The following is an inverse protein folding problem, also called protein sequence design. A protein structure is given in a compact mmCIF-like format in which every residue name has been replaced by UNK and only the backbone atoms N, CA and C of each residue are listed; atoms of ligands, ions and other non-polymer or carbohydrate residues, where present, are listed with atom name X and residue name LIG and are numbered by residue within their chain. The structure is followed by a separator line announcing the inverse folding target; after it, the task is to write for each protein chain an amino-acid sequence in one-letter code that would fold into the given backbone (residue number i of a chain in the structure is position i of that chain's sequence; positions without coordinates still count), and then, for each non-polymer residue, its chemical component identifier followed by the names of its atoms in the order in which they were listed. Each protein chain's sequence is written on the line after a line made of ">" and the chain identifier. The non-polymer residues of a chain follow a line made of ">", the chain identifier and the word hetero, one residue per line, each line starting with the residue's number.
data_IF_205771030558
#
_entry.id   IF_205771030558
#
_cell.length_a   1.000
_cell.length_b   1.000
_cell.length_c   1.000
_cell.angle_alpha   90.00
_cell.angle_beta   90.00
_cell.angle_gamma   90.00
#
_symmetry.space_group_name_H-M   'P 1'
#
loop_
_entity.id
_entity.type
_entity.pdbx_description
1 polymer ?
#
# COMPACT_ATOMS: atom_id res chain seq x y z
N UNK A 1 -36.08 -29.14 15.84
CA UNK A 1 -35.12 -28.38 15.07
C UNK A 1 -35.09 -28.94 13.81
N UNK A 2 -35.16 -28.17 12.61
CA UNK A 2 -34.54 -28.51 11.19
C UNK A 2 -33.94 -28.61 10.96
N UNK A 3 -33.22 -29.46 9.75
CA UNK A 3 -32.12 -28.59 9.09
C UNK A 3 -31.54 -27.62 8.40
N UNK A 4 -33.18 -26.93 8.18
CA UNK A 4 -32.84 -25.61 7.61
C UNK A 4 -32.83 -24.43 8.60
N UNK A 5 -33.29 -24.67 10.02
CA UNK A 5 -32.81 -24.32 11.35
C UNK A 5 -31.37 -24.28 11.69
N UNK A 6 -30.81 -25.52 11.87
CA UNK A 6 -29.31 -25.57 11.82
C UNK A 6 -28.72 -24.30 10.97
N UNK A 7 -29.25 -24.75 9.65
CA UNK A 7 -28.11 -23.65 8.73
C UNK A 7 -28.33 -22.10 8.98
N UNK A 8 -29.20 -21.93 9.77
CA UNK A 8 -29.57 -20.92 9.93
C UNK A 8 -29.05 -19.92 11.25
N UNK A 9 -28.90 -20.87 11.96
CA UNK A 9 -27.50 -21.25 12.94
C UNK A 9 -26.39 -20.79 12.54
N UNK A 10 -25.86 -21.60 11.85
CA UNK A 10 -24.84 -21.93 11.05
C UNK A 10 -24.95 -20.09 10.38
N UNK A 11 -25.14 -20.20 9.63
CA UNK A 11 -25.18 -18.63 8.68
C UNK A 11 -24.98 -17.30 9.95
N UNK A 12 -25.81 -17.32 10.99
CA UNK A 12 -25.87 -16.63 11.96
C UNK A 12 -24.15 -16.41 13.10
N UNK A 13 -23.61 -17.57 13.40
CA UNK A 13 -22.53 -17.75 13.42
C UNK A 13 -21.19 -17.23 12.47
N UNK A 14 -21.37 -17.64 11.63
CA UNK A 14 -19.97 -17.12 10.31
C UNK A 14 -20.49 -15.36 9.85
N UNK A 15 -21.47 -15.16 10.44
CA UNK A 15 -21.39 -13.49 10.49
C UNK A 15 -20.67 -12.88 11.74
N UNK A 16 -21.03 -13.64 12.34
CA UNK A 16 -20.08 -13.21 13.64
C UNK A 16 -18.59 -12.92 13.90
N UNK A 17 -18.49 -14.96 13.28
CA UNK A 17 -17.15 -15.01 12.58
C UNK A 17 -16.08 -13.73 11.82
N UNK A 18 -17.02 -14.03 10.77
CA UNK A 18 -16.68 -12.45 10.10
C UNK A 18 -16.64 -11.05 10.51
N UNK A 19 -17.20 -10.85 11.35
CA UNK A 19 -17.39 -9.46 12.01
C UNK A 19 -16.15 -9.33 12.62
N UNK A 20 -15.86 -10.50 13.91
CA UNK A 20 -14.80 -10.37 14.85
C UNK A 20 -13.52 -10.61 14.22
N UNK A 21 -13.51 -11.20 13.07
CA UNK A 21 -12.42 -11.35 12.11
C UNK A 21 -11.90 -10.11 11.16
N UNK A 22 -12.85 -9.29 10.83
CA UNK A 22 -12.36 -7.91 10.19
C UNK A 22 -12.14 -7.05 11.40
N UNK A 23 -12.40 -7.15 12.50
CA UNK A 23 -11.99 -6.08 14.23
C UNK A 23 -10.98 -6.85 13.84
N UNK A 24 -10.29 -8.21 14.27
CA UNK A 24 -8.72 -8.21 14.41
C UNK A 24 -7.98 -7.52 13.31
N UNK A 25 -8.26 -8.30 12.65
CA UNK A 25 -7.06 -7.48 11.18
C UNK A 25 -7.10 -6.10 11.47
N UNK A 26 -8.43 -5.47 11.40
CA UNK A 26 -8.30 -3.55 11.67
C UNK A 26 -7.26 -3.46 12.94
N UNK A 27 -7.24 -4.57 14.18
CA UNK A 27 -6.47 -3.71 15.27
C UNK A 27 -4.87 -4.60 14.95
N UNK A 28 -4.90 -5.37 14.05
CA UNK A 28 -3.35 -6.16 13.90
C UNK A 28 -2.65 -4.92 13.38
N UNK A 29 -3.43 -4.10 12.15
CA UNK A 29 -3.01 -3.35 10.44
C UNK A 29 -2.43 -2.15 11.80
N UNK A 30 -2.97 -1.40 12.84
CA UNK A 30 -3.40 -0.23 13.87
C UNK A 30 -1.39 -1.27 14.44
N UNK A 31 -1.59 -2.03 14.72
CA UNK A 31 -0.52 -2.35 16.16
C UNK A 31 0.62 -2.56 14.90
N UNK A 32 0.92 -3.33 13.86
CA UNK A 32 1.80 -3.20 12.55
C UNK A 32 2.08 -1.65 12.39
N UNK A 33 1.46 -0.47 12.69
CA UNK A 33 1.85 0.73 11.73
C UNK A 33 2.63 1.57 13.27
N UNK A 34 2.50 0.89 14.39
CA UNK A 34 2.61 1.38 15.94
C UNK A 34 4.27 0.62 15.96
N UNK A 35 4.24 -0.63 15.43
CA UNK A 35 5.51 -1.32 16.25
C UNK A 35 6.19 -1.19 15.03
N UNK A 36 6.21 -0.41 13.17
CA UNK A 36 6.74 0.51 12.89
C UNK A 36 7.80 1.43 13.08
N UNK A 37 6.96 2.25 13.69
CA UNK A 37 7.28 3.93 14.19
C UNK A 37 8.32 3.40 15.74
N UNK A 38 8.29 2.60 16.51
CA UNK A 38 8.60 2.21 17.48
C UNK A 38 10.08 1.35 17.37
N UNK A 39 9.85 0.89 15.79
CA UNK A 39 11.07 0.05 15.34
C UNK A 39 11.24 -1.63 16.24
N UNK A 40 9.80 -1.66 16.42
CA UNK A 40 9.51 -3.17 17.21
C UNK A 40 9.29 -4.15 16.16
N UNK A 41 10.08 -5.75 17.05
CA UNK A 41 9.44 -6.82 15.51
C UNK A 41 7.74 -6.69 15.51
N UNK A 42 7.40 -7.57 14.56
CA UNK A 42 5.89 -7.58 14.49
C UNK A 42 5.57 -8.53 14.93
N UNK A 43 6.22 -10.01 15.07
CA UNK A 43 6.23 -11.17 15.28
C UNK A 43 6.85 -11.07 16.78
N UNK A 44 5.93 -11.71 17.62
CA UNK A 44 6.21 -12.60 18.97
C UNK A 44 5.32 -13.83 19.51
N UNK A 45 6.09 -14.40 19.02
CA UNK A 45 6.13 -16.01 19.65
C UNK A 45 5.54 -16.21 20.90
N UNK A 46 6.07 -15.83 21.78
CA UNK A 46 5.40 -16.00 23.64
C UNK A 46 4.20 -15.58 23.66
N UNK A 47 3.73 -14.34 22.80
CA UNK A 47 2.73 -13.82 23.25
C UNK A 47 1.81 -14.45 22.32
N UNK A 48 1.81 -15.32 21.10
CA UNK A 48 1.18 -16.06 20.04
C UNK A 48 0.80 -17.37 21.38
N UNK A 49 1.61 -17.79 21.48
CA UNK A 49 1.93 -19.50 22.30
C UNK A 49 1.10 -19.14 23.32
N UNK A 50 0.67 -17.71 24.34
CA UNK A 50 0.00 -17.41 25.44
C UNK A 50 -1.42 -17.39 25.30
N UNK A 51 -1.46 -16.91 23.77
CA UNK A 51 -2.96 -16.52 23.78
C UNK A 51 -3.88 -18.43 23.03
N UNK A 52 -2.69 -18.69 22.54
CA UNK A 52 -3.55 -20.19 21.85
C UNK A 52 -3.96 -20.48 23.11
N UNK A 53 -3.01 -20.74 24.75
CA UNK A 53 -3.54 -21.29 26.05
C UNK A 53 -4.49 -21.12 26.50
N UNK A 54 -4.60 -19.65 26.37
CA UNK A 54 -5.66 -19.25 27.06
C UNK A 54 -7.31 -18.92 26.26
N UNK A 55 -6.99 -19.52 24.98
CA UNK A 55 -8.27 -19.85 23.86
C UNK A 55 -8.63 -20.93 24.33
N UNK A 56 -7.53 -21.89 24.43
CA UNK A 56 -7.82 -23.90 24.31
C UNK A 56 -8.49 -23.54 25.82
N UNK A 57 -8.23 -23.38 26.95
CA UNK A 57 -8.90 -22.90 28.32
C UNK A 57 -10.06 -22.54 28.44
N UNK A 58 -10.46 -21.94 27.32
CA UNK A 58 -12.15 -21.32 27.47
C UNK A 58 -13.08 -22.35 26.05
N UNK A 59 -12.07 -22.62 25.24
CA UNK A 59 -12.76 -23.92 24.26
C UNK A 59 -13.51 -25.02 24.83
N UNK A 60 -14.35 -25.16 24.46
CA UNK A 60 -15.73 -26.74 24.34
C UNK A 60 -14.38 -27.50 24.15
N UNK A 61 -15.19 -28.87 24.62
CA UNK A 61 -14.69 -29.90 24.74
C UNK A 61 -14.30 -30.32 23.56
N UNK A 62 -14.80 -30.55 22.88
CA UNK A 62 -14.83 -31.07 21.18
C UNK A 62 -13.85 -29.65 20.30
N UNK A 63 -14.17 -28.79 20.31
CA UNK A 63 -13.36 -27.46 19.83
C UNK A 63 -11.72 -27.49 20.24
N UNK A 64 -11.40 -27.45 21.36
CA UNK A 64 -10.64 -27.03 22.01
C UNK A 64 -8.91 -28.04 21.02
N UNK A 65 -9.76 -28.96 20.62
CA UNK A 65 -7.91 -29.48 20.06
C UNK A 65 -7.96 -29.02 18.38
N UNK A 66 -9.12 -28.00 17.68
CA UNK A 66 -9.18 -27.38 16.61
C UNK A 66 -8.21 -25.86 16.71
N UNK A 67 -8.30 -25.48 18.11
CA UNK A 67 -8.05 -24.16 18.76
C UNK A 67 -6.36 -23.45 18.18
N UNK A 68 -5.93 -24.71 18.28
CA UNK A 68 -4.11 -24.24 18.09
C UNK A 68 -4.18 -23.96 15.83
N UNK A 69 -4.57 -25.17 15.16
CA UNK A 69 -4.73 -24.96 14.20
C UNK A 69 -5.83 -23.49 13.33
N UNK A 70 -6.61 -23.32 14.39
CA UNK A 70 -7.34 -22.56 13.64
C UNK A 70 -7.27 -20.83 13.94
N UNK A 71 -6.76 -20.28 15.11
CA UNK A 71 -6.24 -19.57 15.32
C UNK A 71 -4.81 -18.61 14.91
N UNK A 72 -3.48 -20.17 14.77
CA UNK A 72 -2.50 -20.36 14.21
C UNK A 72 -2.47 -19.91 12.94
N UNK A 73 -3.48 -20.10 11.76
CA UNK A 73 -4.05 -19.58 10.79
C UNK A 73 -4.35 -17.93 10.72
N UNK A 74 -5.20 -17.86 11.76
CA UNK A 74 -5.87 -16.33 11.89
C UNK A 74 -3.99 -15.68 11.80
N UNK A 75 -3.72 -16.34 12.93
CA UNK A 75 -2.38 -15.29 13.81
C UNK A 75 -1.33 -15.04 12.29
N UNK A 76 -1.14 -15.86 11.78
CA UNK A 76 -0.31 -16.24 9.56
C UNK A 76 -0.47 -15.15 9.11
N UNK A 77 -2.89 -15.14 8.57
CA UNK A 77 -3.05 -14.30 8.01
C UNK A 77 -2.96 -12.79 8.44
N UNK A 78 -3.25 -13.01 9.77
CA UNK A 78 -3.29 -10.97 10.51
C UNK A 78 -2.19 -10.71 9.87
N UNK A 79 -0.58 -11.25 10.27
CA UNK A 79 0.55 -10.93 9.67
C UNK A 79 1.10 -10.60 8.71
N UNK A 80 0.75 -11.23 7.83
CA UNK A 80 0.58 -11.40 6.43
C UNK A 80 -0.03 -9.73 6.18
N UNK A 81 -0.69 -9.54 6.60
CA UNK A 81 -1.96 -8.21 6.11
C UNK A 81 -1.02 -7.10 7.03
N UNK A 82 -0.28 -7.40 8.85
CA UNK A 82 0.36 -6.67 8.94
C UNK A 82 1.49 -6.05 8.49
N UNK A 83 2.23 -6.69 7.81
CA UNK A 83 3.66 -6.61 6.74
C UNK A 83 3.16 -6.06 5.40
N UNK A 84 1.85 -5.89 5.20
CA UNK A 84 1.91 -5.02 3.54
C UNK A 84 2.52 -3.76 3.75
N UNK A 85 3.36 -3.53 2.86
CA UNK A 85 3.91 -2.25 2.34
C UNK A 85 2.71 -1.16 1.77
N UNK A 86 3.13 -0.35 2.77
CA UNK A 86 2.01 0.79 2.53
C UNK A 86 3.01 1.79 1.23
N UNK A 87 1.90 2.29 0.16
CA UNK A 87 2.34 3.05 -0.59
C UNK A 87 1.09 4.23 -0.71
N UNK A 88 1.19 5.14 -1.47
CA UNK A 88 0.10 5.95 -1.87
C UNK A 88 -0.02 7.03 -2.96
N UNK A 89 -0.79 8.19 -3.22
CA UNK A 89 -0.22 9.20 -4.41
C UNK A 89 -0.17 10.22 -3.07
N UNK A 90 0.66 11.01 -3.50
CA UNK A 90 1.16 12.26 -2.62
C UNK A 90 0.97 13.22 -3.49
N UNK A 91 0.13 14.44 -3.25
CA UNK A 91 -0.29 15.81 -3.58
C UNK A 91 -1.03 17.03 -2.61
N UNK A 92 -1.56 17.72 -2.96
CA UNK A 92 -1.97 18.78 -2.12
C UNK A 92 -3.52 18.67 -1.63
N UNK A 93 -4.19 18.18 -2.78
CA UNK A 93 -5.75 18.25 -2.61
C UNK A 93 -5.73 17.11 -3.84
N UNK A 94 -6.30 16.09 -3.09
CA UNK A 94 -7.07 14.77 -4.26
C UNK A 94 -8.06 14.23 -3.96
N UNK A 95 -9.23 15.12 -3.97
CA UNK A 95 -10.79 14.59 -3.72
C UNK A 95 -11.03 13.16 -4.48
N UNK A 96 -10.58 13.26 -5.68
CA UNK A 96 -11.26 12.82 -7.36
C UNK A 96 -10.28 11.99 -7.84
N UNK A 97 -8.66 11.77 -7.51
CA UNK A 97 -7.76 10.54 -7.83
C UNK A 97 -8.39 8.97 -7.82
N UNK A 98 -8.09 8.81 -8.79
CA UNK A 98 -8.37 7.35 -9.03
C UNK A 98 -7.49 6.09 -8.65
N UNK A 99 -6.27 6.99 -8.27
CA UNK A 99 -4.83 6.33 -7.98
C UNK A 99 -5.11 4.94 -6.97
N UNK A 100 -5.94 4.98 -5.81
CA UNK A 100 -5.74 4.10 -4.67
C UNK A 100 -6.64 2.84 -5.70
N UNK A 101 -8.28 3.22 -6.54
CA UNK A 101 -8.93 2.63 -6.81
C UNK A 101 -8.16 1.18 -8.23
N UNK A 102 -7.25 2.15 -8.77
CA UNK A 102 -6.32 1.17 -10.02
C UNK A 102 -5.37 0.38 -9.27
N UNK A 103 -5.02 1.54 -8.40
CA UNK A 103 -3.71 0.46 -7.57
C UNK A 103 -4.43 -1.06 -6.95
N UNK A 104 -5.31 -0.98 -5.82
CA UNK A 104 -5.64 -1.71 -5.68
C UNK A 104 -6.40 -2.80 -6.72
N UNK A 105 -6.80 -2.72 -8.05
CA UNK A 105 -6.95 -3.72 -8.73
C UNK A 105 -5.49 -4.11 -9.74
N UNK A 106 -5.04 -3.60 -9.22
CA UNK A 106 -3.83 -4.10 -10.04
C UNK A 106 -1.95 -4.81 -8.97
N UNK A 107 -2.86 -4.45 -8.16
CA UNK A 107 -1.85 -5.01 -6.43
C UNK A 107 -2.94 -5.02 -5.26
N UNK A 108 -4.07 -5.85 -5.40
CA UNK A 108 -4.51 -6.13 -3.70
C UNK A 108 -4.10 -6.35 -2.31
N UNK A 109 -2.85 -7.17 -3.00
CA UNK A 109 -1.66 -7.28 -1.73
C UNK A 109 -1.03 -5.86 -1.57
N UNK A 110 -1.02 -4.66 -1.69
CA UNK A 110 -0.58 -4.15 -0.86
C UNK A 110 -1.64 -2.70 -0.19
N UNK A 111 -1.17 -1.75 0.44
CA UNK A 111 -1.86 -1.01 0.95
C UNK A 111 -1.40 0.65 0.19
N UNK A 112 -2.77 1.10 -0.64
CA UNK A 112 -2.73 2.27 -1.27
C UNK A 112 -3.56 3.30 -0.87
N UNK A 113 -3.09 4.07 -0.71
CA UNK A 113 -3.99 5.69 0.01
C UNK A 113 -3.59 6.63 -0.61
N UNK A 114 -4.45 7.85 0.18
CA UNK A 114 -4.22 8.99 0.08
C UNK A 114 -3.09 9.99 0.67
N UNK A 115 -2.34 10.52 0.32
CA UNK A 115 -1.14 11.62 0.79
C UNK A 115 -1.92 12.69 0.76
N UNK A 116 -2.35 13.64 1.46
CA UNK A 116 -2.27 14.89 1.76
C UNK A 116 -1.48 15.59 2.45
N UNK A 117 -0.59 16.66 2.00
CA UNK A 117 0.37 17.21 2.72
C UNK A 117 0.10 18.73 1.81
N UNK A 118 0.62 19.58 2.74
CA UNK A 118 1.28 20.81 2.77
C UNK A 118 2.69 20.67 2.26
N UNK A 119 3.02 22.15 1.75
CA UNK A 119 4.61 21.85 0.88
C UNK A 119 5.59 21.91 2.44
N UNK A 120 5.65 22.44 3.21
CA UNK A 120 6.34 22.33 4.70
C UNK A 120 6.40 20.91 5.06
N UNK A 121 5.62 19.75 4.99
CA UNK A 121 5.12 18.68 5.25
C UNK A 121 5.88 17.72 4.55
N UNK A 122 6.60 18.15 3.20
CA UNK A 122 7.56 17.34 2.29
C UNK A 122 8.76 16.48 3.33
N UNK A 123 9.16 17.04 4.17
CA UNK A 123 10.44 16.73 4.53
C UNK A 123 10.47 15.70 5.56
N UNK A 124 9.34 15.70 6.56
CA UNK A 124 9.01 14.63 7.47
C UNK A 124 8.19 13.08 6.53
N UNK A 125 7.67 13.74 5.61
CA UNK A 125 7.04 12.59 4.71
C UNK A 125 8.26 11.60 3.69
N UNK A 126 9.25 12.16 3.60
CA UNK A 126 10.53 11.35 2.54
C UNK A 126 11.66 11.10 3.98
N UNK A 127 11.83 11.88 4.89
CA UNK A 127 13.16 11.20 6.23
C UNK A 127 11.71 10.13 6.98
N UNK A 128 10.67 10.40 7.04
CA UNK A 128 9.98 8.90 7.34
C UNK A 128 9.80 8.13 6.76
N UNK A 129 9.82 6.50 7.19
CA UNK A 129 9.88 5.07 6.85
C UNK A 129 8.68 4.06 6.95
N UNK A 130 7.26 5.58 6.49
CA UNK A 130 6.09 4.62 6.94
C UNK A 130 5.61 4.02 5.84
N UNK A 131 5.84 5.09 4.48
CA UNK A 131 5.73 3.69 3.23
C UNK A 131 6.88 3.29 2.55
N UNK A 132 6.48 2.46 1.89
CA UNK A 132 7.64 1.83 0.80
C UNK A 132 7.42 2.52 -0.37
N UNK A 133 7.43 3.38 -0.97
CA UNK A 133 7.16 3.96 -1.84
C UNK A 133 5.93 5.08 -2.33
N UNK A 134 5.82 5.73 -2.88
CA UNK A 134 4.31 6.49 -3.00
C UNK A 134 4.54 7.26 -4.83
N UNK A 135 3.28 7.33 -5.29
CA UNK A 135 3.49 8.36 -6.64
C UNK A 135 3.16 9.84 -6.04
N UNK A 136 3.56 10.52 -7.13
CA UNK A 136 3.86 12.30 -6.62
C UNK A 136 2.76 12.85 -7.94
N UNK A 137 1.96 13.98 -7.37
CA UNK A 137 1.16 14.64 -8.06
C UNK A 137 1.62 15.71 -8.31
N UNK A 138 1.06 16.99 -8.75
CA UNK A 138 0.99 18.52 -8.91
C UNK A 138 0.43 18.81 -7.59
N UNK A 139 1.04 19.58 -6.72
CA UNK A 139 2.03 20.78 -7.34
C UNK A 139 3.61 19.53 -7.03
N UNK A 140 3.72 19.13 -6.44
CA UNK A 140 4.87 18.03 -5.75
C UNK A 140 6.16 17.84 -6.58
N UNK A 141 5.81 17.02 -7.73
CA UNK A 141 6.79 16.27 -8.64
C UNK A 141 8.22 17.21 -8.79
N UNK A 142 8.29 17.92 -8.97
CA UNK A 142 9.42 18.68 -8.86
C UNK A 142 10.41 18.82 -7.18
N UNK A 143 9.38 19.19 -6.35
CA UNK A 143 9.71 19.15 -5.21
C UNK A 143 10.47 17.68 -4.57
N UNK A 144 9.96 16.38 -5.08
CA UNK A 144 9.93 15.28 -4.73
C UNK A 144 11.01 14.93 -5.55
N UNK A 145 11.72 15.22 -6.56
CA UNK A 145 13.10 15.16 -6.78
C UNK A 145 13.97 15.57 -6.25
N UNK A 146 14.18 16.53 -5.70
CA UNK A 146 14.73 17.43 -5.08
C UNK A 146 14.79 16.49 -3.65
N UNK A 147 13.99 15.79 -3.32
CA UNK A 147 14.37 14.84 -2.30
C UNK A 147 14.85 13.12 -2.20
N UNK A 148 15.09 13.29 -3.29
CA UNK A 148 15.03 11.80 -3.88
C UNK A 148 16.68 11.89 -3.56
N UNK A 149 17.60 10.61 -2.98
CA UNK A 149 18.97 10.14 -3.29
C UNK A 149 19.63 10.41 -4.84
N UNK A 150 18.75 9.05 -5.43
CA UNK A 150 18.74 8.46 -6.89
C UNK A 150 17.56 8.91 -7.87
N UNK A 151 18.09 9.64 -9.04
CA UNK A 151 16.78 9.76 -10.13
C UNK A 151 17.36 8.74 -11.04
N UNK A 152 15.92 8.19 -11.70
CA UNK A 152 15.96 7.80 -13.31
C UNK A 152 15.96 8.41 -14.09
N UNK A 153 16.99 7.28 -15.09
CA UNK A 153 17.49 8.50 -16.54
C UNK A 153 16.62 9.23 -17.01
N UNK A 154 15.36 9.30 -17.43
CA UNK A 154 14.09 10.10 -17.67
C UNK A 154 14.15 11.07 -16.16
N UNK A 155 13.47 10.89 -15.16
CA UNK A 155 13.74 11.70 -14.14
C UNK A 155 14.67 12.74 -13.94
N UNK A 156 16.34 12.27 -14.57
CA UNK A 156 16.65 13.47 -14.32
C UNK A 156 17.05 14.32 -15.36
N UNK A 157 16.56 13.46 -16.75
CA UNK A 157 16.52 15.02 -17.87
C UNK A 157 15.69 16.06 -17.76
N UNK A 158 14.04 15.56 -17.54
CA UNK A 158 12.97 16.24 -17.03
C UNK A 158 13.17 17.03 -15.36
N UNK A 159 13.98 16.93 -14.18
CA UNK A 159 14.09 16.64 -13.19
C UNK A 159 12.22 17.17 -12.46
N UNK A 160 11.74 15.84 -12.81
CA UNK A 160 10.50 15.76 -11.81
C UNK A 160 9.68 14.31 -11.91
N UNK A 161 10.11 14.10 -10.42
CA UNK A 161 9.76 12.89 -10.21
C UNK A 161 7.86 12.44 -9.69
N UNK A 162 7.09 11.71 -10.41
CA UNK A 162 5.81 10.99 -10.03
C UNK A 162 6.02 9.65 -9.41
N UNK A 163 7.29 9.12 -9.20
CA UNK A 163 7.06 7.67 -8.73
C UNK A 163 8.12 7.98 -7.75
N UNK A 164 8.14 7.71 -6.27
CA UNK A 164 8.98 7.51 -5.09
C UNK A 164 9.25 6.13 -4.49
N UNK A 165 9.98 5.33 -4.25
CA UNK A 165 10.68 4.14 -4.08
C UNK A 165 11.53 4.11 -2.89
N UNK A 166 10.96 3.81 -1.76
CA UNK A 166 12.23 3.69 -0.62
C UNK A 166 12.82 2.44 -0.40
N UNK A 167 14.48 2.08 -0.52
CA UNK A 167 15.01 0.71 -0.68
C UNK A 167 14.90 0.09 0.61
N UNK A 168 15.57 -1.06 0.92
CA UNK A 168 15.56 -1.91 1.62
C UNK A 168 17.08 -1.23 2.48
N UNK A 169 18.31 -0.87 1.22
CA UNK A 169 19.41 0.31 1.75
C UNK A 169 19.10 1.38 2.36
N UNK A 170 17.97 2.03 2.60
CA UNK A 170 17.76 3.03 2.77
C UNK A 170 17.58 4.29 2.25
N UNK A 171 17.32 3.68 0.82
CA UNK A 171 18.23 4.79 -0.24
C UNK A 171 16.25 5.16 -1.01
N UNK A 172 16.34 6.66 -1.09
CA UNK A 172 15.21 7.16 -1.62
C UNK A 172 15.11 7.06 -3.52
N UNK A 173 14.62 6.98 -4.42
CA UNK A 173 14.74 6.64 -5.23
C UNK A 173 13.73 7.45 -6.05
N UNK A 174 13.64 8.24 -6.92
CA UNK A 174 12.88 9.01 -7.76
C UNK A 174 12.84 8.47 -9.26
N UNK A 175 11.64 8.24 -9.84
CA UNK A 175 11.15 7.58 -11.20
C UNK A 175 10.19 8.80 -11.56
N UNK A 176 10.05 8.74 -12.93
CA UNK A 176 9.22 9.46 -14.08
C UNK A 176 8.55 8.32 -14.81
N UNK A 177 7.73 7.39 -14.70
CA UNK A 177 6.61 6.99 -15.22
C UNK A 177 5.77 7.53 -16.18
N UNK A 178 5.34 8.47 -16.09
CA UNK A 178 4.67 9.30 -17.08
C UNK A 178 5.35 9.28 -18.94
N UNK A 179 6.93 9.76 -18.81
CA UNK A 179 7.62 9.27 -19.79
C UNK A 179 7.11 8.06 -20.16
N UNK A 180 7.45 6.94 -19.32
CA UNK A 180 7.67 5.64 -19.98
C UNK A 180 6.31 5.21 -20.47
N UNK A 181 5.55 5.47 -19.62
CA UNK A 181 3.73 5.23 -20.26
C UNK A 181 3.47 6.09 -21.49
N UNK A 182 4.23 7.06 -21.94
CA UNK A 182 3.72 7.81 -23.19
C UNK A 182 4.30 6.94 -23.86
N UNK A 183 5.66 7.00 -24.17
CA UNK A 183 6.51 6.27 -25.01
C UNK A 183 6.00 4.72 -25.32
N UNK A 184 5.77 4.37 -24.22
CA UNK A 184 4.82 2.92 -24.43
C UNK A 184 3.79 2.81 -25.09
N UNK A 185 2.58 4.21 -25.40
CA UNK A 185 1.86 4.13 -25.91
C UNK A 185 2.35 4.49 -27.37
N UNK A 186 2.99 5.23 -27.05
CA UNK A 186 2.93 5.12 -29.12
C UNK A 186 3.78 4.51 -29.54
N UNK A 187 4.64 3.62 -29.09
CA UNK A 187 4.76 2.17 -29.63
C UNK A 187 3.65 0.79 -29.61
N UNK A 188 3.00 0.85 -28.51
CA UNK A 188 1.72 0.06 -29.09
C UNK A 188 0.67 0.05 -30.10
N UNK A 189 1.22 1.34 -30.32
CA UNK A 189 0.22 2.10 -31.51
C UNK A 189 0.56 2.28 -32.98
N UNK A 190 2.26 2.09 -32.80
CA UNK A 190 2.87 1.67 -33.96
C UNK A 190 3.32 2.98 -34.85
N UNK A 191 3.66 4.34 -33.80
CA UNK A 191 3.42 5.81 -33.63
C UNK A 191 5.08 5.78 -33.70
N UNK A 192 6.18 6.19 -34.41
CA UNK A 192 7.09 6.85 -34.48
C UNK A 192 6.78 8.14 -34.99
N UNK A 193 7.63 8.76 -33.66
CA UNK A 193 7.66 10.82 -33.60
C UNK A 193 9.01 11.03 -34.47
N UNK A 194 10.02 9.84 -34.70
CA UNK A 194 11.21 10.47 -34.82
C UNK A 194 10.92 11.49 -36.22
N UNK A 195 11.83 12.10 -36.83
CA UNK A 195 12.42 13.54 -37.58
C UNK A 195 10.35 13.91 -37.68
N UNK A 196 9.13 13.77 -37.10
CA UNK A 196 8.42 14.33 -36.91
C UNK A 196 8.09 15.42 -36.08
N UNK A 197 6.88 16.66 -37.06
CA UNK A 197 7.05 17.92 -35.97
C UNK A 197 5.66 17.75 -34.99
N UNK A 198 5.75 17.15 -33.94
CA UNK A 198 4.56 17.30 -32.43
C UNK A 198 4.32 18.38 -32.21
N UNK A 199 3.23 18.79 -31.59
CA UNK A 199 2.63 19.88 -31.05
C UNK A 199 2.50 19.55 -29.93
N UNK A 200 2.79 19.86 -28.86
CA UNK A 200 2.19 19.62 -27.55
C UNK A 200 1.75 20.54 -26.44
N UNK A 201 0.36 20.65 -26.68
CA UNK A 201 -0.41 21.50 -25.75
C UNK A 201 -0.24 20.83 -23.87
N UNK A 202 -0.11 22.36 -23.74
CA UNK A 202 0.32 22.33 -22.40
C UNK A 202 1.26 22.64 -21.44
N UNK A 203 1.54 23.38 -20.26
CA UNK A 203 2.85 23.75 -19.36
C UNK A 203 2.73 23.05 -18.02
N UNK A 204 2.40 22.12 -18.07
CA UNK A 204 2.58 21.04 -16.59
C UNK A 204 3.41 20.05 -17.23
N UNK A 205 3.54 19.40 -15.71
CA UNK A 205 4.18 18.16 -15.68
C UNK A 205 3.76 16.86 -16.56
N UNK A 206 2.61 16.91 -17.31
CA UNK A 206 2.35 15.95 -18.49
C UNK A 206 2.98 16.21 -19.62
N UNK A 207 3.03 17.41 -19.48
CA UNK A 207 3.86 18.39 -20.89
C UNK A 207 5.15 18.13 -21.16
N UNK A 208 5.55 18.24 -19.90
CA UNK A 208 7.05 18.27 -19.51
C UNK A 208 7.71 16.70 -19.78
N UNK A 209 7.06 15.56 -19.30
CA UNK A 209 7.02 14.24 -19.46
C UNK A 209 6.98 13.87 -21.04
N UNK A 210 6.74 14.64 -21.69
CA UNK A 210 6.46 13.83 -23.60
C UNK A 210 7.50 15.44 -24.34
N UNK A 211 8.02 16.14 -23.77
CA UNK A 211 8.78 17.43 -24.26
C UNK A 211 9.98 17.43 -24.77
#
# INVERSE_FOLDING_TARGET
>A
MSLEDLRKEIDEADRLILDAFEKRINAGRRIGELKRLEGKPVYDPVREKEKIEDLKQRAGYESREYIERLYGTIFEVTKEHEEKKLFGVLGRSLPHTYSPQIHHLIAPGYLYGVIEREPDELDELFNGKKYSGFNVTIPYKREAAKRCDELSGDAIKIKTVNTVLFRDDGKVIGYNTDVFGFEFMLKDKGIDPKDKICVVFGTGGASEAVN
#
